data_IF_125079453033
#
_entry.id   IF_125079453033
#
_cell.length_a   1.000
_cell.length_b   1.000
_cell.length_c   1.000
_cell.angle_alpha   90.00
_cell.angle_beta   90.00
_cell.angle_gamma   90.00
#
_symmetry.space_group_name_H-M   'P 1'
#
loop_
_entity.id
_entity.type
_entity.pdbx_description
1 polymer ?
#
# COMPACT_ATOMS: atom_id res chain seq x y z
N UNK A 1 -0.43 16.25 -5.73
CA UNK A 1 -1.00 15.13 -6.30
C UNK A 1 -2.50 16.47 -7.03
N UNK A 2 -2.97 17.33 -6.77
CA UNK A 2 -4.21 17.63 -6.92
C UNK A 2 -3.54 18.72 -8.03
N UNK A 3 -2.57 19.41 -8.00
CA UNK A 3 -1.44 20.02 -8.96
C UNK A 3 -1.19 19.63 -10.09
N UNK A 4 -0.72 18.53 -9.86
CA UNK A 4 -0.64 18.02 -11.42
C UNK A 4 -2.13 16.69 -12.19
N UNK A 5 -3.38 16.77 -11.38
CA UNK A 5 -4.11 16.72 -12.19
C UNK A 5 -4.80 17.93 -12.50
N UNK A 6 -4.81 19.20 -12.29
CA UNK A 6 -5.15 20.40 -12.71
C UNK A 6 -4.22 20.49 -13.87
N UNK A 7 -2.45 20.06 -13.81
CA UNK A 7 -2.15 20.51 -14.83
C UNK A 7 -2.89 19.71 -16.24
N UNK A 8 -2.60 18.41 -15.98
CA UNK A 8 -2.98 17.44 -17.48
C UNK A 8 -4.27 17.54 -17.52
N UNK A 9 -5.75 17.69 -16.59
CA UNK A 9 -7.01 18.24 -17.30
C UNK A 9 -6.61 19.74 -17.91
N UNK A 10 -5.74 20.72 -17.98
CA UNK A 10 -5.49 21.89 -18.74
C UNK A 10 -5.12 21.49 -19.78
N UNK A 11 -4.15 20.52 -19.84
CA UNK A 11 -3.72 20.24 -21.60
C UNK A 11 -4.32 18.82 -22.09
N UNK A 12 -5.60 18.66 -22.10
CA UNK A 12 -5.95 17.65 -22.21
C UNK A 12 -6.09 16.69 -22.33
N UNK A 13 -4.92 16.35 -21.52
CA UNK A 13 -4.11 14.48 -21.01
C UNK A 13 -5.47 13.96 -20.78
N UNK A 14 -5.79 14.47 -19.67
CA UNK A 14 -7.20 13.49 -19.35
C UNK A 14 -8.66 13.88 -19.30
N UNK A 15 -9.40 13.58 -19.86
CA UNK A 15 -10.89 13.79 -19.79
C UNK A 15 -11.37 13.60 -18.75
N UNK A 16 -11.11 13.99 -17.91
CA UNK A 16 -12.51 14.24 -16.60
C UNK A 16 -13.51 14.18 -17.01
N UNK A 17 -14.65 13.30 -16.83
CA UNK A 17 -15.79 13.66 -17.63
C UNK A 17 -16.40 14.76 -16.34
N UNK A 18 -16.75 16.22 -17.06
CA UNK A 18 -16.72 17.33 -16.78
C UNK A 18 -18.51 16.23 -16.34
N UNK A 19 -18.69 16.09 -15.08
CA UNK A 19 -19.71 16.25 -14.59
C UNK A 19 -20.74 17.67 -15.79
N UNK A 20 -21.66 16.75 -16.42
CA UNK A 20 -22.82 17.47 -16.99
C UNK A 20 -23.36 18.14 -15.53
N UNK A 21 -23.81 18.81 -15.20
CA UNK A 21 -24.39 19.86 -13.81
C UNK A 21 -25.22 18.47 -13.45
N UNK A 22 -25.79 17.56 -12.23
CA UNK A 22 -26.33 16.88 -11.75
C UNK A 22 -27.57 17.04 -11.83
N UNK A 23 -28.28 17.12 -12.84
CA UNK A 23 -29.36 17.22 -12.93
C UNK A 23 -29.94 15.71 -12.17
N UNK A 24 -29.76 15.50 -11.33
CA UNK A 24 -30.78 14.63 -10.51
C UNK A 24 -30.01 14.41 -8.94
N UNK A 25 -30.30 15.31 -7.81
CA UNK A 25 -29.73 15.29 -6.61
C UNK A 25 -29.89 13.48 -6.86
N UNK A 26 -28.46 13.20 -6.92
CA UNK A 26 -28.25 11.53 -5.82
C UNK A 26 -29.09 12.18 -4.75
N UNK A 27 -30.20 12.15 -4.21
CA UNK A 27 -31.21 12.22 -3.20
C UNK A 27 -29.74 10.65 -2.87
N UNK A 28 -28.71 11.29 -1.66
CA UNK A 28 -28.32 10.57 -0.30
C UNK A 28 -29.59 9.65 0.15
N UNK A 29 -29.73 8.62 -0.44
CA UNK A 29 -30.52 7.55 -0.16
C UNK A 29 -30.54 7.11 1.28
N UNK A 30 -31.21 8.39 2.34
CA UNK A 30 -31.72 8.11 3.72
C UNK A 30 -32.36 6.48 3.91
N UNK A 31 -33.06 6.14 3.15
CA UNK A 31 -33.96 4.82 3.30
C UNK A 31 -32.29 3.90 2.86
N UNK A 32 -30.61 3.23 2.75
CA UNK A 32 -30.10 2.72 2.12
C UNK A 32 -28.99 3.35 4.14
N UNK A 33 -29.55 4.47 4.84
CA UNK A 33 -28.89 4.03 5.87
C UNK A 33 -29.94 3.50 6.85
N UNK A 34 -31.25 3.78 6.69
CA UNK A 34 -32.26 3.27 7.60
C UNK A 34 -31.89 1.23 7.29
N UNK A 35 -31.94 1.36 6.17
CA UNK A 35 -32.21 -0.22 5.68
C UNK A 35 -30.68 -1.06 6.47
N UNK A 36 -29.34 -0.15 6.49
CA UNK A 36 -28.43 -0.57 7.45
C UNK A 36 -28.29 -0.39 9.13
N UNK A 37 -29.48 0.06 9.38
CA UNK A 37 -29.77 0.34 11.23
C UNK A 37 -30.47 -1.23 11.11
N UNK A 38 -31.64 -1.40 10.27
CA UNK A 38 -32.29 -2.32 10.04
C UNK A 38 -31.63 -3.78 9.91
N UNK A 39 -30.80 -4.03 9.18
CA UNK A 39 -29.76 -4.90 9.18
C UNK A 39 -28.77 -5.02 10.04
N UNK A 40 -28.32 -4.07 10.74
CA UNK A 40 -27.77 -4.23 12.51
C UNK A 40 -28.68 -4.83 13.04
N UNK A 41 -30.24 -4.06 12.86
CA UNK A 41 -30.82 -4.98 14.25
C UNK A 41 -31.40 -5.91 13.66
N UNK A 42 -31.56 -6.52 12.56
CA UNK A 42 -31.78 -8.34 12.65
C UNK A 42 -30.88 -9.33 12.73
N UNK A 43 -29.25 -8.78 12.54
CA UNK A 43 -28.29 -9.93 13.33
C UNK A 43 -27.83 -9.58 14.28
N UNK A 44 -28.76 -8.77 15.24
CA UNK A 44 -28.26 -8.74 16.73
C UNK A 44 -29.12 -9.92 17.51
N UNK A 45 -30.26 -10.43 16.95
CA UNK A 45 -30.87 -11.50 17.87
C UNK A 45 -30.35 -12.94 18.08
N UNK A 46 -29.48 -13.20 16.95
CA UNK A 46 -29.11 -14.79 16.79
C UNK A 46 -27.34 -15.12 17.17
N UNK A 47 -26.96 -14.30 17.37
CA UNK A 47 -25.29 -14.29 17.87
C UNK A 47 -25.03 -14.04 19.10
N UNK A 48 -24.59 -14.89 19.97
CA UNK A 48 -24.07 -15.07 21.21
C UNK A 48 -22.96 -14.17 21.51
N UNK A 49 -22.26 -13.64 20.05
CA UNK A 49 -20.57 -13.13 20.18
C UNK A 49 -21.25 -11.19 19.14
N UNK A 50 -20.70 -10.29 19.86
CA UNK A 50 -20.73 -8.82 19.18
C UNK A 50 -19.66 -8.78 17.85
N UNK A 51 -20.62 -8.44 17.00
CA UNK A 51 -20.01 -9.05 15.25
C UNK A 51 -18.05 -8.26 15.35
N UNK A 52 -17.94 -7.12 15.92
CA UNK A 52 -16.78 -6.40 15.94
C UNK A 52 -15.81 -7.61 17.30
N UNK A 53 -16.18 -7.77 18.48
CA UNK A 53 -15.42 -8.67 19.28
C UNK A 53 -15.06 -10.19 18.42
N UNK A 54 -15.77 -10.50 17.67
CA UNK A 54 -15.74 -11.68 16.20
C UNK A 54 -14.32 -11.45 15.54
N UNK A 55 -14.74 -9.88 14.60
CA UNK A 55 -13.77 -9.51 14.10
C UNK A 55 -11.94 -9.15 14.71
N UNK A 56 -12.16 -8.28 15.81
CA UNK A 56 -11.26 -8.71 16.34
C UNK A 56 -10.35 -9.72 16.74
N UNK A 57 -11.24 -10.94 16.99
CA UNK A 57 -10.32 -12.14 17.30
C UNK A 57 -9.76 -12.72 16.07
N UNK A 58 -10.67 -13.01 14.62
CA UNK A 58 -9.96 -13.11 13.75
C UNK A 58 -8.27 -12.31 13.58
N UNK A 59 -8.70 -10.98 13.75
CA UNK A 59 -7.07 -10.13 13.73
C UNK A 59 -6.06 -10.63 14.45
N UNK A 60 -6.84 -10.96 15.66
CA UNK A 60 -5.94 -11.01 17.02
C UNK A 60 -5.09 -13.01 16.24
N UNK A 61 -6.11 -13.42 15.94
CA UNK A 61 -5.65 -14.87 15.36
C UNK A 61 -4.81 -14.92 13.99
N UNK A 62 -4.54 -13.76 13.17
CA UNK A 62 -3.53 -13.38 12.09
C UNK A 62 -2.03 -12.80 12.71
N UNK A 63 -2.67 -12.53 13.73
CA UNK A 63 -1.49 -11.78 14.10
C UNK A 63 -0.73 -13.23 15.52
N UNK A 64 -1.46 -13.75 15.69
CA UNK A 64 -0.65 -15.08 16.39
C UNK A 64 -0.21 -16.02 15.35
N UNK A 65 -0.65 -16.03 14.16
CA UNK A 65 -0.09 -17.18 13.47
C UNK A 65 1.10 -16.19 12.18
N UNK A 66 0.90 -15.39 12.50
CA UNK A 66 1.84 -14.49 11.98
C UNK A 66 3.39 -14.16 12.51
N UNK A 67 3.04 -14.16 14.16
CA UNK A 67 4.62 -14.52 15.29
C UNK A 67 4.86 -15.86 15.32
N UNK A 68 4.14 -16.91 15.08
CA UNK A 68 4.30 -18.56 15.16
C UNK A 68 5.51 -18.66 13.87
N UNK A 69 4.68 -17.98 12.75
CA UNK A 69 5.66 -17.84 11.30
C UNK A 69 7.12 -17.38 11.59
N UNK A 70 7.07 -16.14 12.28
CA UNK A 70 7.99 -15.81 12.57
C UNK A 70 9.16 -16.47 13.53
N UNK A 71 8.74 -16.77 14.88
CA UNK A 71 9.39 -17.71 15.72
C UNK A 71 10.21 -19.46 15.07
N UNK A 72 9.24 -19.61 14.21
CA UNK A 72 9.62 -20.72 13.03
C UNK A 72 10.52 -20.47 12.01
N UNK A 73 10.42 -19.13 11.31
CA UNK A 73 11.73 -18.84 10.82
C UNK A 73 12.57 -18.67 11.28
N UNK A 74 12.68 -17.75 12.39
CA UNK A 74 13.90 -17.72 13.43
C UNK A 74 14.71 -19.09 13.81
N UNK A 75 13.71 -19.68 14.10
CA UNK A 75 14.11 -21.15 14.91
C UNK A 75 14.96 -22.19 13.44
N UNK A 76 14.21 -22.04 12.50
CA UNK A 76 15.21 -22.46 10.90
C UNK A 76 16.56 -21.59 11.24
N UNK A 77 16.28 -20.33 11.04
CA UNK A 77 17.97 -19.64 10.88
C UNK A 77 18.88 -20.00 11.69
N UNK A 78 18.29 -20.31 12.94
CA UNK A 78 19.06 -20.74 14.21
C UNK A 78 19.64 -21.87 14.07
N UNK A 79 19.05 -23.11 13.46
CA UNK A 79 19.29 -24.11 13.15
C UNK A 79 20.58 -24.56 11.61
N UNK A 80 20.32 -23.70 10.81
CA UNK A 80 20.64 -24.16 9.69
C UNK A 80 21.95 -23.11 9.38
N UNK A 81 21.45 -21.72 9.38
CA UNK A 81 22.38 -20.89 8.15
C UNK A 81 23.14 -20.04 9.64
N UNK A 82 22.25 -19.39 10.20
CA UNK A 82 22.76 -18.43 11.36
C UNK A 82 23.68 -18.21 12.28
N UNK A 83 24.39 -19.69 12.18
CA UNK A 83 25.91 -19.31 12.98
C UNK A 83 26.64 -19.23 12.11
N UNK A 84 26.82 -19.24 10.72
CA UNK A 84 27.49 -18.97 9.70
C UNK A 84 27.48 -17.07 9.30
N UNK A 85 26.49 -17.06 9.48
CA UNK A 85 25.89 -15.77 8.75
C UNK A 85 25.58 -14.84 9.51
N UNK A 86 24.93 -15.19 10.89
CA UNK A 86 24.40 -14.48 11.73
C UNK A 86 23.43 -14.30 11.81
N UNK A 87 22.43 -14.07 12.73
CA UNK A 87 20.58 -13.93 12.86
C UNK A 87 20.45 -13.02 12.24
N UNK A 88 19.70 -12.59 11.51
CA UNK A 88 18.74 -11.88 10.11
C UNK A 88 17.53 -11.45 10.77
N UNK A 89 16.74 -13.10 11.33
CA UNK A 89 15.26 -12.93 11.16
C UNK A 89 14.52 -12.29 12.25
N UNK A 90 15.33 -12.01 13.55
CA UNK A 90 15.04 -10.88 14.59
C UNK A 90 14.51 -9.66 14.33
N UNK A 91 15.30 -9.24 12.57
CA UNK A 91 15.08 -7.98 12.47
C UNK A 91 13.78 -7.83 11.43
N UNK A 92 13.22 -9.12 11.23
CA UNK A 92 12.47 -8.72 10.54
C UNK A 92 11.02 -8.50 11.31
N UNK A 93 10.42 -7.44 10.65
CA UNK A 93 9.01 -7.23 11.28
C UNK A 93 7.99 -7.96 11.41
N UNK A 94 6.98 -8.13 12.64
CA UNK A 94 5.93 -8.72 12.31
C UNK A 94 5.12 -8.34 11.49
N UNK A 95 4.64 -7.26 11.20
CA UNK A 95 3.58 -6.65 9.66
C UNK A 95 3.67 -7.67 8.63
N UNK A 96 4.78 -8.04 7.86
CA UNK A 96 4.54 -9.21 6.60
C UNK A 96 4.01 -10.62 7.22
N UNK A 97 4.56 -11.07 8.03
CA UNK A 97 4.45 -12.06 8.12
C UNK A 97 3.22 -12.36 9.39
N UNK A 98 2.25 -11.21 9.70
CA UNK A 98 1.09 -10.96 10.13
C UNK A 98 0.03 -11.33 8.56
N UNK A 99 0.56 -10.76 7.83
CA UNK A 99 -0.04 -10.18 6.63
C UNK A 99 -0.08 -11.67 5.62
N UNK A 100 0.95 -12.27 5.85
CA UNK A 100 0.51 -13.84 5.51
C UNK A 100 0.01 -14.95 6.49
N UNK A 101 0.02 -14.71 7.43
CA UNK A 101 -0.72 -14.87 8.96
C UNK A 101 -2.49 -15.09 8.25
N UNK A 102 -2.94 -13.57 8.53
CA UNK A 102 -4.27 -13.21 7.64
C UNK A 102 -4.08 -14.09 6.30
N UNK A 103 -3.43 -14.27 5.68
CA UNK A 103 -3.67 -15.05 4.15
C UNK A 103 -3.94 -16.42 4.44
N UNK A 104 -3.18 -17.37 5.26
CA UNK A 104 -3.51 -18.38 5.73
C UNK A 104 -4.81 -18.41 6.62
N UNK A 105 -5.38 -17.55 7.58
CA UNK A 105 -6.47 -17.61 7.75
C UNK A 105 -7.66 -17.59 7.20
N UNK A 106 -7.21 -16.51 5.96
CA UNK A 106 -8.42 -16.51 5.03
C UNK A 106 -8.84 -17.85 4.18
N UNK A 107 -7.69 -18.78 4.04
CA UNK A 107 -7.36 -20.02 3.02
C UNK A 107 -8.23 -21.10 3.89
N UNK A 108 -7.81 -21.01 5.13
CA UNK A 108 -8.93 -21.76 6.20
C UNK A 108 -10.21 -21.44 6.26
N UNK A 109 -10.55 -20.56 6.89
CA UNK A 109 -11.46 -19.63 6.63
C UNK A 109 -12.83 -20.12 5.02
N UNK A 110 -12.41 -19.67 3.93
CA UNK A 110 -12.99 -19.86 2.76
C UNK A 110 -13.52 -21.70 2.65
N UNK A 111 -12.00 -22.31 3.03
CA UNK A 111 -12.06 -23.91 2.66
C UNK A 111 -13.17 -24.35 3.90
N UNK A 112 -13.50 -23.76 4.94
CA UNK A 112 -14.37 -24.40 5.53
C UNK A 112 -15.98 -23.72 5.14
N UNK A 113 -15.87 -22.97 4.33
CA UNK A 113 -17.38 -22.28 4.08
C UNK A 113 -17.45 -21.24 5.17
N UNK A 114 -16.93 -21.23 6.26
CA UNK A 114 -17.21 -19.99 6.83
C UNK A 114 -16.33 -18.12 6.68
N UNK A 115 -16.36 -18.12 5.48
CA UNK A 115 -15.96 -16.64 5.26
C UNK A 115 -16.97 -16.02 5.00
N UNK A 116 -18.31 -16.70 5.22
CA UNK A 116 -19.70 -15.84 5.29
C UNK A 116 -19.90 -14.41 6.29
N UNK A 117 -19.00 -15.15 7.37
CA UNK A 117 -18.99 -14.57 8.99
C UNK A 117 -17.68 -13.41 8.86
N UNK A 118 -17.33 -13.46 8.04
CA UNK A 118 -15.90 -11.71 7.86
C UNK A 118 -17.03 -10.93 6.91
N UNK A 119 -17.48 -9.70 7.52
CA UNK A 119 -17.29 -7.91 7.48
C UNK A 119 -16.14 -7.36 6.80
N UNK A 120 -16.16 -8.16 5.71
CA UNK A 120 -15.13 -6.77 4.70
C UNK A 120 -15.09 -5.26 5.86
N UNK A 121 -16.46 -4.90 5.61
CA UNK A 121 -16.79 -3.34 6.11
C UNK A 121 -16.43 -3.25 7.71
N UNK A 122 -16.64 -4.50 8.79
CA UNK A 122 -15.76 -3.98 9.80
C UNK A 122 -14.41 -4.29 10.20
N UNK A 123 -13.75 -5.49 9.08
CA UNK A 123 -12.48 -5.25 8.54
C UNK A 123 -12.05 -3.67 8.15
N UNK A 124 -12.68 -3.13 7.39
CA UNK A 124 -11.91 -2.13 7.31
C UNK A 124 -12.09 -0.75 7.96
N UNK A 125 -13.60 -0.88 8.81
CA UNK A 125 -13.30 -0.02 10.29
C UNK A 125 -12.07 -0.18 11.26
N UNK A 126 -11.97 -1.54 10.94
CA UNK A 126 -10.75 -1.39 12.50
C UNK A 126 -9.97 -1.19 11.86
N UNK A 127 -9.12 -1.58 10.46
CA UNK A 127 -8.04 -0.86 9.94
C UNK A 127 -7.68 0.22 9.64
N UNK A 128 -9.25 0.95 9.15
CA UNK A 128 -9.13 2.59 9.72
C UNK A 128 -8.89 3.07 10.79
N UNK A 129 -9.50 2.70 12.12
CA UNK A 129 -9.12 3.32 13.49
C UNK A 129 -8.05 2.50 13.85
N UNK A 130 -7.22 1.10 13.61
CA UNK A 130 -5.83 1.05 13.50
C UNK A 130 -4.70 2.25 13.44
N UNK A 131 -5.29 2.49 12.11
CA UNK A 131 -4.21 3.23 11.02
C UNK A 131 -4.01 4.93 11.91
N UNK A 132 -5.51 5.56 12.31
CA UNK A 132 -5.23 6.73 12.69
C UNK A 132 -4.62 6.31 14.39
N UNK A 133 -5.05 5.38 15.37
CA UNK A 133 -3.91 5.39 16.43
C UNK A 133 -2.60 4.91 15.93
N UNK A 134 -2.54 4.58 14.85
CA UNK A 134 -0.65 4.23 14.02
C UNK A 134 -0.10 5.97 14.17
N UNK A 135 -1.13 6.76 13.40
CA UNK A 135 -0.54 7.57 13.05
C UNK A 135 -0.37 8.88 14.23
N UNK A 136 -1.27 9.15 15.01
CA UNK A 136 -1.16 9.67 16.65
C UNK A 136 0.35 9.39 17.35
N UNK A 137 -0.05 7.78 17.72
CA UNK A 137 1.48 7.40 18.52
C UNK A 137 2.74 7.39 17.28
N UNK A 138 2.49 7.95 16.33
CA UNK A 138 3.96 8.49 15.88
C UNK A 138 4.38 9.54 15.53
N UNK A 139 3.25 10.30 15.63
CA UNK A 139 3.41 11.76 15.65
C UNK A 139 3.68 12.17 17.17
N UNK A 140 2.95 11.38 18.39
CA UNK A 140 3.34 12.06 19.62
C UNK A 140 4.44 11.12 19.99
N UNK A 141 5.59 10.08 19.31
CA UNK A 141 6.59 9.83 19.73
C UNK A 141 7.25 10.25 18.72
N UNK A 142 7.28 10.90 18.08
CA UNK A 142 8.33 11.44 17.04
C UNK A 142 9.52 12.85 17.88
N UNK A 143 10.37 12.64 18.18
CA UNK A 143 11.50 13.40 18.72
C UNK A 143 12.02 14.85 18.20
N UNK A 144 10.92 15.96 18.01
CA UNK A 144 11.12 17.16 17.36
C UNK A 144 12.60 17.82 17.68
N UNK A 145 13.24 17.14 18.54
CA UNK A 145 14.57 17.42 19.46
C UNK A 145 15.56 16.70 18.53
N UNK A 146 15.38 15.90 17.73
CA UNK A 146 16.58 15.16 16.97
C UNK A 146 16.50 15.30 15.61
N UNK A 147 15.01 15.90 15.32
CA UNK A 147 14.65 16.92 13.83
C UNK A 147 15.35 17.76 13.55
N UNK A 148 15.28 18.62 14.82
CA UNK A 148 16.10 20.21 15.19
C UNK A 148 17.79 20.14 14.84
N UNK A 149 18.28 18.72 15.95
CA UNK A 149 19.53 18.68 15.47
C UNK A 149 20.35 18.02 14.27
N UNK A 150 19.59 17.33 13.62
CA UNK A 150 19.53 16.92 12.14
C UNK A 150 19.05 17.21 10.59
N UNK A 151 18.49 18.46 10.97
CA UNK A 151 17.76 18.97 10.20
C UNK A 151 18.45 19.36 8.73
N UNK A 152 19.50 19.67 8.45
CA UNK A 152 19.95 19.84 7.33
C UNK A 152 19.42 18.04 6.56
N UNK A 153 20.16 17.25 7.46
CA UNK A 153 20.13 16.14 6.75
C UNK A 153 18.72 14.88 6.30
N UNK A 154 17.70 15.91 7.38
CA UNK A 154 16.25 16.04 7.26
C UNK A 154 16.08 16.40 5.71
N UNK A 155 16.17 17.78 5.75
CA UNK A 155 15.53 18.45 4.38
C UNK A 155 16.43 17.79 3.23
N UNK A 156 17.54 17.94 3.11
CA UNK A 156 17.92 17.06 1.89
C UNK A 156 17.57 15.81 1.61
N UNK A 157 17.24 14.56 2.25
CA UNK A 157 16.80 13.53 2.41
C UNK A 157 15.09 13.77 1.63
N UNK A 158 14.09 14.88 2.10
CA UNK A 158 12.85 14.89 1.91
C UNK A 158 12.97 15.56 0.24
N UNK A 159 13.89 16.32 0.24
CA UNK A 159 13.85 17.43 -1.15
C UNK A 159 14.15 16.01 -2.34
N UNK A 160 15.22 15.35 -2.03
CA UNK A 160 15.84 14.13 -2.77
C UNK A 160 14.73 12.95 -3.06
N UNK A 161 14.05 12.56 -1.67
CA UNK A 161 13.07 12.18 -2.12
C UNK A 161 12.08 12.50 -2.99
N UNK A 162 11.42 13.50 -2.50
CA UNK A 162 10.46 14.29 -3.43
C UNK A 162 11.16 14.54 -4.64
N UNK A 163 12.07 15.01 -5.24
CA UNK A 163 12.32 15.21 -6.49
C UNK A 163 12.54 13.36 -7.32
N UNK A 164 12.89 12.54 -6.31
CA UNK A 164 13.00 11.60 -7.26
C UNK A 164 11.43 11.03 -7.43
N UNK A 165 10.46 11.11 -6.75
CA UNK A 165 8.89 11.19 -7.32
C UNK A 165 8.84 11.55 -8.20
N UNK A 166 8.49 12.89 -7.87
CA UNK A 166 8.67 13.52 -9.28
C UNK A 166 9.46 13.24 -10.79
N UNK A 167 10.73 12.76 -10.54
CA UNK A 167 11.15 12.14 -11.74
C UNK A 167 10.81 10.69 -12.21
N UNK A 168 10.43 10.66 -11.66
CA UNK A 168 9.60 9.01 -11.56
C UNK A 168 8.16 9.47 -12.50
N UNK A 169 7.83 10.21 -12.05
CA UNK A 169 6.13 10.13 -12.17
C UNK A 169 6.34 11.06 -13.69
N UNK A 170 6.79 12.19 -14.07
CA UNK A 170 7.05 12.98 -14.73
C UNK A 170 7.96 12.57 -16.41
N UNK A 171 9.14 11.40 -15.94
CA UNK A 171 9.95 10.57 -16.88
C UNK A 171 9.63 9.59 -16.76
N UNK A 172 10.06 8.74 -16.11
CA UNK A 172 9.82 7.12 -16.36
C UNK A 172 8.06 6.64 -16.59
N UNK A 173 7.63 7.09 -15.70
CA UNK A 173 6.06 6.51 -16.12
C UNK A 173 5.64 6.94 -17.43
N UNK A 174 5.92 8.15 -18.24
CA UNK A 174 5.18 8.23 -19.88
C UNK A 174 6.44 6.97 -20.50
N UNK A 175 6.78 6.61 -20.11
CA UNK A 175 8.17 6.22 -20.87
C UNK A 175 8.13 4.03 -20.55
N UNK A 176 7.84 4.17 -19.50
CA UNK A 176 6.85 2.59 -18.95
C UNK A 176 6.24 1.84 -19.03
N UNK A 177 4.98 3.00 -18.60
CA UNK A 177 3.52 2.36 -18.48
C UNK A 177 2.96 2.47 -20.03
N UNK A 178 2.51 1.76 -20.68
CA UNK A 178 1.95 2.19 -21.90
C UNK A 178 0.57 2.18 -21.36
N UNK A 179 -0.42 2.64 -22.82
CA UNK A 179 -1.91 3.50 -22.43
C UNK A 179 -2.37 4.26 -21.10
N UNK A 180 -2.66 5.07 -21.32
CA UNK A 180 -3.09 6.06 -19.86
C UNK A 180 -1.88 6.28 -18.65
N UNK A 181 -1.11 6.22 -19.21
CA UNK A 181 0.21 6.14 -18.05
C UNK A 181 -0.17 7.28 -16.80
N UNK A 182 -0.73 8.50 -17.26
CA UNK A 182 -1.35 9.37 -15.98
C UNK A 182 -2.10 8.58 -14.98
N UNK A 183 -3.12 8.07 -15.15
CA UNK A 183 -4.09 7.29 -14.35
C UNK A 183 -3.42 6.63 -13.55
N UNK A 184 -2.08 5.66 -14.05
CA UNK A 184 -1.79 4.39 -13.43
C UNK A 184 -0.72 5.13 -12.15
N UNK A 185 0.24 6.31 -12.75
CA UNK A 185 1.03 6.59 -12.47
C UNK A 185 0.93 7.48 -11.17
N UNK A 186 -0.59 8.11 -10.85
CA UNK A 186 -0.57 9.09 -10.50
C UNK A 186 -0.97 8.51 -8.86
N UNK A 187 -1.73 7.09 -8.89
CA UNK A 187 -1.88 6.15 -7.79
C UNK A 187 -0.15 6.07 -7.16
N UNK A 188 0.80 5.56 -7.68
CA UNK A 188 2.00 5.46 -7.44
C UNK A 188 2.59 6.64 -6.76
N UNK A 189 2.91 7.96 -7.12
CA UNK A 189 2.71 9.38 -6.86
C UNK A 189 1.96 9.43 -5.75
N UNK A 190 0.58 9.45 -5.38
CA UNK A 190 0.61 9.49 -4.37
C UNK A 190 0.64 8.80 -3.35
N UNK A 191 0.72 7.61 -3.25
CA UNK A 191 1.32 6.19 -2.48
C UNK A 191 2.97 7.28 -1.90
N UNK A 192 3.48 7.18 -3.10
CA UNK A 192 5.36 7.81 -2.50
C UNK A 192 4.81 8.97 -1.88
N UNK A 193 4.09 9.81 -2.25
CA UNK A 193 4.27 11.03 -1.09
C UNK A 193 3.26 11.04 -0.10
N UNK A 194 2.24 9.45 0.45
CA UNK A 194 1.88 9.92 1.28
C UNK A 194 1.30 8.19 1.75
N UNK A 195 0.60 7.92 1.46
CA UNK A 195 -0.24 6.36 1.84
C UNK A 195 -0.57 5.64 0.79
N UNK A 196 -1.08 4.43 0.40
CA UNK A 196 -1.82 3.89 -0.55
C UNK A 196 -3.20 4.17 -0.50
N UNK A 197 -3.62 4.88 0.48
CA UNK A 197 -5.15 5.90 0.84
C UNK A 197 -5.18 6.84 -0.35
N UNK A 198 -4.09 7.99 -0.18
CA UNK A 198 -3.78 8.92 -1.12
C UNK A 198 -3.63 8.55 -2.34
N UNK A 199 -2.94 7.19 -2.65
CA UNK A 199 -2.70 7.11 -4.12
C UNK A 199 -4.15 6.84 -4.65
N UNK A 200 -5.43 6.16 -3.86
CA UNK A 200 -6.18 5.48 -4.20
C UNK A 200 -7.14 6.62 -4.26
N UNK A 201 -7.05 7.65 -3.47
CA UNK A 201 -8.03 8.78 -3.90
C UNK A 201 -7.56 9.59 -5.22
N UNK A 202 -6.69 10.01 -5.20
CA UNK A 202 -5.48 10.97 -6.70
C UNK A 202 -6.19 10.08 -8.00
N UNK A 203 -5.95 8.05 -7.60
CA UNK A 203 -6.74 7.47 -8.85
C UNK A 203 -7.74 7.75 -9.07
N UNK A 204 -9.24 7.95 -8.01
CA UNK A 204 -10.41 8.16 -8.23
C UNK A 204 -10.78 9.18 -8.94
N UNK A 205 -9.87 10.37 -8.46
CA UNK A 205 -10.30 11.95 -9.41
C UNK A 205 -9.72 11.94 -10.50
N UNK A 206 -8.84 11.04 -10.91
CA UNK A 206 -8.25 10.87 -12.17
C UNK A 206 -8.97 9.91 -13.24
N UNK A 207 -9.50 9.23 -12.88
CA UNK A 207 -10.46 7.95 -13.33
C UNK A 207 -11.69 7.57 -12.55
N UNK A 208 -12.76 8.91 -12.57
CA UNK A 208 -13.86 8.44 -11.73
C UNK A 208 -14.90 6.76 -11.89
N UNK A 209 -14.49 6.67 -13.56
CA UNK A 209 -15.56 5.80 -13.76
C UNK A 209 -14.27 4.65 -14.17
N UNK A 210 -13.47 4.45 -13.41
CA UNK A 210 -12.50 3.04 -13.31
C UNK A 210 -12.35 2.86 -15.06
N UNK A 211 -11.92 3.27 -16.15
CA UNK A 211 -12.16 2.59 -17.08
C UNK A 211 -10.63 2.76 -17.80
N UNK A 212 -9.21 2.94 -16.86
CA UNK A 212 -7.86 2.97 -17.07
C UNK A 212 -7.52 1.32 -17.10
N UNK A 213 -8.14 0.78 -16.44
CA UNK A 213 -7.45 -0.62 -15.30
C UNK A 213 -6.28 -0.07 -14.37
N UNK A 214 -6.14 1.18 -14.07
CA UNK A 214 -5.28 1.66 -12.97
C UNK A 214 -5.26 1.31 -11.57
N UNK A 215 -6.51 1.16 -11.25
CA UNK A 215 -7.00 0.28 -9.91
C UNK A 215 -6.69 -1.36 -9.89
N UNK A 216 -6.71 -2.20 -11.09
CA UNK A 216 -6.36 -3.32 -11.10
C UNK A 216 -5.23 -3.44 -11.13
N UNK A 217 -4.47 -2.67 -11.53
CA UNK A 217 -2.45 -2.86 -12.03
C UNK A 217 -2.13 -2.56 -10.65
N UNK A 218 -2.61 -1.30 -9.89
CA UNK A 218 -2.32 -0.98 -8.89
C UNK A 218 -2.46 -1.89 -7.69
N UNK A 219 -3.60 -2.40 -7.42
CA UNK A 219 -4.30 -3.74 -7.11
C UNK A 219 -3.19 -4.90 -6.82
N UNK A 220 -2.67 -5.02 -8.10
CA UNK A 220 -1.99 -6.40 -8.68
C UNK A 220 -0.75 -5.62 -7.76
N UNK A 221 0.25 -4.72 -8.08
CA UNK A 221 1.58 -4.38 -7.67
C UNK A 221 1.49 -4.16 -6.07
N UNK A 222 0.44 -3.77 -5.41
CA UNK A 222 0.41 -3.99 -3.75
C UNK A 222 0.73 -5.49 -3.16
N UNK A 223 -0.76 -5.99 -3.94
CA UNK A 223 -0.23 -7.57 -3.11
C UNK A 223 1.30 -8.18 -3.48
N UNK A 224 1.85 -7.94 -4.42
CA UNK A 224 3.24 -8.22 -4.81
C UNK A 224 4.46 -7.84 -4.32
N UNK A 225 4.38 -6.47 -4.14
CA UNK A 225 5.90 -5.57 -3.85
C UNK A 225 5.50 -5.21 -2.12
N UNK A 226 4.32 -4.80 -1.47
CA UNK A 226 4.14 -4.03 0.12
C UNK A 226 4.31 -4.93 0.46
N UNK A 227 4.55 -5.99 0.69
CA UNK A 227 4.83 -7.44 1.90
C UNK A 227 6.49 -6.53 1.47
N UNK A 228 6.90 -6.79 0.31
CA UNK A 228 8.29 -6.90 0.78
C UNK A 228 8.70 -5.19 0.68
N UNK A 229 8.26 -4.07 -0.07
CA UNK A 229 9.46 -2.93 -0.07
C UNK A 229 8.87 -1.92 0.38
N UNK A 230 7.12 -2.03 0.74
CA UNK A 230 5.90 -1.13 1.38
C UNK A 230 6.48 -0.53 2.76
N UNK A 231 7.33 -0.86 3.41
CA UNK A 231 7.52 -1.14 5.09
C UNK A 231 7.38 -2.62 5.10
N UNK A 232 8.11 -3.13 4.01
CA UNK A 232 7.60 -4.74 4.52
C UNK A 232 9.38 -5.25 4.64
N UNK A 233 9.92 -6.62 4.40
CA UNK A 233 10.65 -7.16 5.19
C UNK A 233 12.29 -6.36 4.33
N UNK A 234 12.46 -5.87 3.30
CA UNK A 234 13.76 -5.20 2.39
C UNK A 234 13.64 -3.84 3.05
N UNK A 235 12.49 -3.27 3.52
CA UNK A 235 12.54 -2.44 4.16
C UNK A 235 13.05 -1.99 5.90
N UNK A 236 12.35 -3.21 6.44
CA UNK A 236 13.18 -3.08 7.84
C UNK A 236 14.29 -3.83 7.83
N UNK A 237 14.85 -4.67 6.88
CA UNK A 237 16.46 -5.26 6.96
C UNK A 237 17.21 -3.96 6.34
N UNK A 238 16.82 -2.84 5.50
CA UNK A 238 17.79 -1.94 5.34
C UNK A 238 18.91 -1.33 6.28
N UNK A 239 18.11 -0.82 7.59
CA UNK A 239 19.17 -0.01 8.82
C UNK A 239 19.89 -1.36 9.67
N UNK A 240 19.47 -2.84 9.40
CA UNK A 240 20.11 -4.06 10.07
C UNK A 240 21.57 -3.99 9.16
N UNK A 241 21.52 -4.36 7.99
CA UNK A 241 22.24 -4.64 7.07
C UNK A 241 23.25 -3.39 6.73
N UNK A 242 22.69 -1.86 6.41
CA UNK A 242 23.67 -0.90 6.51
C UNK A 242 24.63 -1.03 7.90
N UNK A 243 24.47 -1.36 8.84
CA UNK A 243 25.45 -1.63 10.16
C UNK A 243 26.17 -2.73 9.51
N UNK A 244 25.70 -3.47 9.02
CA UNK A 244 26.53 -4.92 8.98
C UNK A 244 27.62 -4.97 7.74
N UNK A 245 27.05 -4.17 6.70
CA UNK A 245 27.82 -4.66 5.38
C UNK A 245 27.86 -3.09 4.92
N UNK A 246 27.83 -2.07 5.58
CA UNK A 246 28.09 -1.26 5.17
C UNK A 246 27.37 0.19 4.45
N UNK A 247 26.94 1.22 4.61
CA UNK A 247 26.12 1.81 3.89
C UNK A 247 26.85 2.40 2.13
N UNK A 248 27.96 2.18 1.89
CA UNK A 248 28.57 2.62 0.28
C UNK A 248 27.82 0.89 -0.40
N UNK A 249 28.07 0.16 0.31
CA UNK A 249 27.54 -1.56 -0.69
C UNK A 249 26.10 -1.41 -0.52
N UNK A 250 25.16 -1.22 0.19
CA UNK A 250 23.89 -0.75 -0.09
C UNK A 250 23.35 -0.05 -1.22
N UNK A 251 24.20 1.01 -0.82
CA UNK A 251 23.88 2.07 -1.87
C UNK A 251 24.15 1.53 -2.85
N UNK A 252 25.22 0.85 -3.49
CA UNK A 252 25.82 -0.29 -4.66
C UNK A 252 24.94 -1.06 -5.45
N UNK A 253 24.22 -1.75 -4.58
CA UNK A 253 23.61 -3.39 -4.40
C UNK A 253 21.76 -2.28 -4.99
N UNK A 254 21.21 -1.27 -3.94
CA UNK A 254 20.28 -0.97 -4.15
C UNK A 254 20.12 0.23 -5.73
N UNK A 255 20.96 0.77 -5.72
CA UNK A 255 21.18 1.92 -7.31
C UNK A 255 21.80 0.69 -8.15
N UNK A 256 22.13 -0.29 -8.39
CA UNK A 256 21.83 -1.16 -9.47
C UNK A 256 21.10 -2.13 -9.60
N UNK A 257 20.10 -2.52 -8.32
CA UNK A 257 18.98 -2.89 -8.84
C UNK A 257 18.05 -2.01 -9.33
N UNK A 258 17.90 -0.78 -8.68
CA UNK A 258 17.12 0.02 -9.47
C UNK A 258 17.41 0.71 -10.73
N UNK A 259 18.68 0.86 -11.07
CA UNK A 259 18.95 0.76 -12.79
C UNK A 259 18.54 -0.71 -13.52
N UNK A 260 18.77 -1.29 -13.28
CA UNK A 260 18.19 -2.73 -13.74
C UNK A 260 17.00 -2.74 -13.93
N UNK A 261 16.06 -2.18 -12.88
CA UNK A 261 14.28 -1.93 -12.85
C UNK A 261 14.50 -1.17 -13.77
N UNK A 262 14.53 -0.05 -14.11
CA UNK A 262 14.65 1.05 -15.07
C UNK A 262 14.50 0.58 -16.51
N UNK A 263 16.04 -0.03 -16.89
CA UNK A 263 16.35 -0.11 -18.38
C UNK A 263 15.27 -1.62 -18.58
N UNK A 264 14.72 -2.24 -17.62
CA UNK A 264 13.95 -3.15 -17.90
C UNK A 264 12.75 -2.84 -18.40
N UNK A 265 12.03 -2.12 -17.29
CA UNK A 265 10.87 -1.27 -17.52
C UNK A 265 10.64 -0.54 -18.80
N UNK A 266 11.65 -0.06 -19.41
CA UNK A 266 12.37 0.73 -20.73
C UNK A 266 11.93 -0.30 -21.91
N UNK A 267 12.79 -1.06 -20.95
CA UNK A 267 12.47 -1.77 -22.87
C UNK A 267 11.78 -3.31 -23.46
N UNK A 268 11.31 -3.60 -22.04
CA UNK A 268 10.16 -4.42 -22.44
C UNK A 268 8.40 -4.07 -22.35
N UNK A 269 8.52 -2.41 -21.49
CA UNK A 269 7.30 -1.71 -21.66
C UNK A 269 7.07 -0.46 -22.89
N UNK A 270 8.24 -0.67 -23.62
CA UNK A 270 8.33 0.07 -24.38
C UNK A 270 6.95 0.55 -25.44
N UNK A 271 6.33 1.84 -25.61
CA UNK A 271 5.14 1.95 -26.63
C UNK A 271 5.65 1.62 -27.60
N UNK A 272 5.24 0.17 -28.35
CA UNK A 272 5.32 -0.01 -29.63
C UNK A 272 4.77 0.87 -30.41
N UNK A 273 5.26 2.33 -31.34
CA UNK A 273 4.36 2.62 -32.11
C UNK A 273 3.23 2.49 -32.28
N UNK A 274 2.48 2.82 -31.39
CA UNK A 274 0.78 2.35 -32.39
C UNK A 274 0.26 3.00 -33.18
N UNK A 275 0.48 2.68 -34.25
CA UNK A 275 -0.41 3.18 -36.02
C UNK A 275 -1.09 3.81 -35.30
N UNK A 276 -1.36 4.64 -35.98
CA UNK A 276 -2.65 5.68 -35.50
C UNK A 276 -3.95 4.48 -36.61
N UNK A 277 -4.39 3.77 -35.83
CA UNK A 277 -5.56 3.01 -36.93
C UNK A 277 -6.68 4.23 -37.43
N UNK A 278 -6.59 3.83 -38.60
CA UNK A 278 -7.33 4.22 -39.90
C UNK A 278 -9.01 4.32 -38.92
#
# INVERSE_FOLDING_TARGET
GTLFINYAVRRDSITIAREEPASKEEHYDLTAIQDNENFDTKTASDTTSDPLTLHLGLVAVALILGELLRRLLMLFEHYTYGPFTGEIMPYVPLFPMAMIGGAILQAILTSSGKDRHVSRELINRISGVSLDFIIVAALATMSLASIGKNWQAFVILAVTGLAWTVFCFWVLAPRMLPNRWFEKAIGDFGQGTGMVASGLLLMRIADPKSRSGAFEAFGCKQLVFEPFLGGGVITALALPLCVRVGPFALLVFFGTATLVSIVLGILLFRPSAITPGK
#
